data_IF_969172561820
#
_entry.id   IF_969172561820
#
_cell.length_a   1.000
_cell.length_b   1.000
_cell.length_c   1.000
_cell.angle_alpha   90.00
_cell.angle_beta   90.00
_cell.angle_gamma   90.00
#
_symmetry.space_group_name_H-M   'P 1'
#
loop_
_entity.id
_entity.type
_entity.pdbx_description
1 polymer ?
#
# COMPACT_ATOMS: atom_id res chain seq x y z
N UNK A 1 -24.32 2.38 -10.69
CA UNK A 1 -23.44 3.68 -10.59
C UNK A 1 -22.20 3.27 -11.00
N UNK A 2 -21.09 2.75 -9.99
CA UNK A 2 -20.36 2.05 -9.85
C UNK A 2 -19.17 2.24 -11.60
N UNK A 3 -20.16 1.76 -12.76
CA UNK A 3 -18.93 1.26 -13.90
C UNK A 3 -18.50 2.60 -14.73
N UNK A 4 -19.46 3.91 -14.29
CA UNK A 4 -19.26 5.01 -14.61
C UNK A 4 -18.43 6.15 -13.50
N UNK A 5 -17.99 5.24 -12.42
CA UNK A 5 -16.95 6.14 -11.62
C UNK A 5 -15.47 5.92 -12.12
N UNK A 6 -15.17 7.18 -11.26
CA UNK A 6 -13.67 7.43 -11.28
C UNK A 6 -12.98 6.46 -10.81
N UNK A 7 -13.50 6.63 -9.10
CA UNK A 7 -12.98 5.45 -8.64
C UNK A 7 -12.47 3.70 -9.40
N UNK A 8 -13.89 3.27 -10.05
CA UNK A 8 -13.98 2.17 -10.93
C UNK A 8 -12.89 2.16 -11.78
N UNK A 9 -12.78 3.01 -12.52
CA UNK A 9 -11.73 3.58 -13.76
C UNK A 9 -10.56 3.07 -13.07
N UNK A 10 -10.03 3.69 -12.41
CA UNK A 10 -8.72 3.84 -11.57
C UNK A 10 -8.33 2.86 -10.66
N UNK A 11 -9.49 2.09 -10.70
CA UNK A 11 -9.18 0.38 -10.18
C UNK A 11 -9.03 -0.35 -11.36
N UNK A 12 -9.82 -0.63 -12.66
CA UNK A 12 -9.10 -0.80 -13.55
C UNK A 12 -8.41 -1.44 -14.69
N UNK A 13 -7.12 0.39 -13.79
CA UNK A 13 -6.46 0.93 -14.91
C UNK A 13 -4.96 -0.08 -14.25
N UNK A 14 -5.01 -0.45 -13.51
CA UNK A 14 -4.17 -0.76 -12.44
C UNK A 14 -3.25 -1.72 -13.26
N UNK A 15 -3.80 -2.58 -13.76
CA UNK A 15 -2.62 -3.68 -14.70
C UNK A 15 -1.62 -3.00 -15.61
N UNK A 16 -2.36 -1.89 -16.45
CA UNK A 16 -1.64 -1.48 -17.33
C UNK A 16 -0.74 -0.22 -16.99
N UNK A 17 -1.25 0.57 -15.79
CA UNK A 17 -0.12 1.56 -14.90
C UNK A 17 0.64 0.76 -14.40
N UNK A 18 0.84 -0.46 -13.86
CA UNK A 18 2.02 -1.23 -13.43
C UNK A 18 2.68 -1.46 -13.98
N UNK A 19 2.28 -1.67 -15.54
CA UNK A 19 3.48 -2.26 -16.93
C UNK A 19 3.92 -0.72 -16.78
N UNK A 20 3.12 0.71 -17.10
CA UNK A 20 4.06 1.86 -17.11
C UNK A 20 4.88 1.81 -16.14
N UNK A 21 4.83 1.80 -14.87
CA UNK A 21 5.64 1.75 -13.85
C UNK A 21 6.57 1.22 -13.91
N UNK A 22 6.54 -0.12 -14.66
CA UNK A 22 8.42 -0.77 -14.38
C UNK A 22 8.50 -0.17 -15.42
N UNK A 23 8.41 0.16 -16.86
CA UNK A 23 9.22 0.71 -17.89
C UNK A 23 10.05 1.80 -17.03
N UNK A 24 9.06 2.91 -16.05
CA UNK A 24 9.81 4.38 -15.83
C UNK A 24 10.66 3.82 -14.47
N UNK A 25 10.25 2.92 -13.97
CA UNK A 25 11.78 2.13 -12.91
C UNK A 25 12.76 1.57 -13.42
N UNK A 26 12.53 0.66 -14.72
CA UNK A 26 13.99 -0.11 -15.29
C UNK A 26 14.67 1.16 -15.78
N UNK A 27 14.02 2.47 -17.08
CA UNK A 27 14.69 3.41 -17.04
C UNK A 27 15.40 4.08 -15.99
N UNK A 28 14.85 3.95 -15.11
CA UNK A 28 15.83 5.34 -13.84
C UNK A 28 16.78 4.70 -13.19
N UNK A 29 16.63 2.90 -13.06
CA UNK A 29 16.78 1.95 -12.10
C UNK A 29 18.73 2.62 -11.70
N UNK A 30 19.52 2.49 -12.83
CA UNK A 30 20.91 2.73 -13.17
C UNK A 30 21.48 4.32 -12.61
N UNK A 31 20.80 5.37 -12.43
CA UNK A 31 20.59 6.34 -11.64
C UNK A 31 20.57 6.58 -10.39
N UNK A 32 19.55 5.16 -10.03
CA UNK A 32 19.24 5.51 -8.67
C UNK A 32 20.28 4.96 -7.91
N UNK A 33 20.41 3.55 -8.73
CA UNK A 33 21.89 2.74 -8.07
C UNK A 33 23.02 3.64 -7.92
N UNK A 34 23.40 4.98 -8.86
CA UNK A 34 24.41 5.44 -9.11
C UNK A 34 24.19 6.84 -7.70
N UNK A 35 22.82 7.34 -7.51
CA UNK A 35 22.62 8.21 -6.78
C UNK A 35 22.79 7.25 -5.32
N UNK A 36 22.40 6.57 -4.20
CA UNK A 36 22.57 5.46 -3.39
C UNK A 36 24.18 5.52 -3.39
N UNK A 37 24.46 5.06 -4.17
CA UNK A 37 26.45 4.66 -4.25
C UNK A 37 27.25 6.09 -4.18
N UNK A 38 26.85 6.97 -4.79
CA UNK A 38 27.19 8.49 -4.29
C UNK A 38 26.76 9.11 -2.70
N UNK A 39 26.05 8.40 -2.16
CA UNK A 39 25.27 9.08 -0.90
C UNK A 39 26.16 7.79 0.15
N UNK A 40 26.68 6.92 -0.51
CA UNK A 40 27.40 5.87 0.24
C UNK A 40 29.31 5.75 0.39
N UNK A 41 29.54 6.76 -0.67
CA UNK A 41 30.73 7.29 -0.81
C UNK A 41 30.90 8.20 -0.04
N UNK A 42 30.41 9.42 0.01
CA UNK A 42 30.47 10.49 1.08
C UNK A 42 30.31 10.49 1.98
N UNK A 43 29.25 9.33 2.52
CA UNK A 43 29.74 8.97 4.07
C UNK A 43 30.04 7.49 4.35
N UNK A 44 31.30 7.84 4.55
CA UNK A 44 31.67 5.87 4.86
C UNK A 44 31.95 5.32 5.91
N UNK A 45 31.61 6.60 6.86
CA UNK A 45 31.77 6.10 8.49
C UNK A 45 30.83 6.49 9.58
N UNK A 46 29.61 6.82 8.48
CA UNK A 46 28.20 7.65 8.91
C UNK A 46 27.37 6.26 9.01
N UNK A 47 26.39 5.79 9.74
CA UNK A 47 24.93 5.62 10.02
C UNK A 47 23.95 5.78 8.36
N UNK A 48 24.10 4.69 8.19
CA UNK A 48 22.93 5.67 6.30
C UNK A 48 21.57 4.47 7.20
N UNK A 49 20.11 5.64 6.78
CA UNK A 49 18.83 4.76 7.33
C UNK A 49 18.30 5.87 5.74
N UNK A 50 17.54 4.70 5.60
CA UNK A 50 16.11 4.95 4.14
C UNK A 50 14.94 4.93 5.53
N UNK A 51 13.94 6.19 4.98
CA UNK A 51 13.26 6.27 6.21
C UNK A 51 11.56 6.40 4.92
N UNK A 52 10.83 5.84 5.24
CA UNK A 52 9.83 5.09 4.19
C UNK A 52 8.76 6.91 4.49
N UNK A 53 7.94 7.23 3.76
CA UNK A 53 7.21 8.42 4.63
C UNK A 53 6.08 8.45 3.56
N UNK A 54 4.79 8.53 4.23
CA UNK A 54 3.05 9.13 3.75
C UNK A 54 2.44 9.29 4.87
N UNK A 55 1.02 10.03 4.33
CA UNK A 55 -0.01 9.97 4.98
C UNK A 55 -1.16 8.93 4.64
N UNK A 56 -2.02 8.63 5.57
CA UNK A 56 -2.43 7.33 4.81
C UNK A 56 -2.28 7.14 4.12
N UNK A 57 -3.12 6.28 3.01
CA UNK A 57 -2.43 5.06 2.28
C UNK A 57 -1.29 5.11 1.87
N UNK A 58 -0.77 6.71 1.65
CA UNK A 58 0.46 6.97 1.22
C UNK A 58 1.59 6.34 2.34
N UNK A 59 1.41 6.09 3.47
CA UNK A 59 1.65 5.73 4.39
C UNK A 59 2.06 4.47 4.74
N UNK A 60 1.23 3.53 4.25
CA UNK A 60 1.17 2.30 4.35
C UNK A 60 1.54 1.97 3.13
N UNK A 61 2.24 2.81 2.12
CA UNK A 61 3.28 2.16 0.67
C UNK A 61 4.25 2.09 1.29
N UNK A 62 4.76 2.76 2.63
CA UNK A 62 5.90 2.39 3.09
C UNK A 62 5.84 1.04 4.17
N UNK A 63 5.20 0.87 4.65
CA UNK A 63 4.85 -0.24 5.71
C UNK A 63 4.68 -1.20 4.60
N UNK A 64 4.17 -1.48 3.93
CA UNK A 64 4.46 -3.09 2.84
C UNK A 64 5.76 -3.36 2.11
N UNK A 65 6.49 -1.69 1.51
CA UNK A 65 7.46 -2.11 1.26
C UNK A 65 8.93 -2.37 2.18
N UNK A 66 8.69 -2.13 3.54
CA UNK A 66 9.81 -2.08 4.40
C UNK A 66 9.88 -3.84 4.75
N UNK A 67 8.79 -4.37 4.19
CA UNK A 67 8.72 -5.79 4.28
C UNK A 67 8.90 -6.32 2.92
N UNK A 68 8.70 -5.74 1.75
CA UNK A 68 8.84 -6.16 0.75
C UNK A 68 10.19 -6.06 0.06
N UNK A 69 11.00 -5.32 0.28
CA UNK A 69 12.30 -5.04 -0.45
C UNK A 69 13.48 -6.44 -0.24
N UNK A 70 14.23 -6.20 -1.32
CA UNK A 70 15.24 -7.84 -0.74
C UNK A 70 16.08 -6.72 0.12
N UNK A 71 16.70 -8.09 1.04
CA UNK A 71 17.52 -7.97 2.17
C UNK A 71 18.89 -7.84 1.77
N UNK A 72 19.49 -8.36 0.93
CA UNK A 72 20.99 -7.69 0.37
C UNK A 72 21.05 -6.47 -0.60
N UNK A 73 19.86 -5.38 -0.59
CA UNK A 73 19.71 -3.93 -1.53
C UNK A 73 20.60 -3.35 -0.29
N UNK A 74 21.28 -2.24 -0.55
CA UNK A 74 21.31 -1.61 0.29
C UNK A 74 21.98 -1.94 1.69
N UNK A 75 22.78 -2.76 1.56
CA UNK A 75 23.38 -3.39 2.84
C UNK A 75 23.89 -2.55 4.08
N UNK A 76 24.50 -1.13 3.49
CA UNK A 76 24.61 -0.41 4.75
C UNK A 76 23.21 0.02 5.63
N UNK A 77 22.08 0.03 4.87
CA UNK A 77 21.25 1.35 5.59
C UNK A 77 20.42 0.65 6.17
N UNK A 78 20.12 0.72 7.42
CA UNK A 78 18.92 0.50 8.31
C UNK A 78 17.56 1.31 7.52
N UNK A 79 16.26 0.16 7.63
CA UNK A 79 15.08 0.46 7.23
C UNK A 79 14.36 0.43 8.17
N UNK A 80 13.61 1.82 7.90
CA UNK A 80 12.14 2.25 8.90
C UNK A 80 10.60 2.77 7.49
N UNK A 81 9.91 2.55 8.56
CA UNK A 81 8.73 3.62 7.86
C UNK A 81 7.61 4.50 9.15
N UNK A 82 8.01 5.48 8.66
CA UNK A 82 7.26 6.88 9.92
C UNK A 82 6.62 7.48 8.57
N UNK A 83 4.82 7.22 9.29
CA UNK A 83 4.19 7.75 8.56
C UNK A 83 4.42 9.68 9.14
N UNK A 84 4.17 10.63 7.79
CA UNK A 84 4.66 11.71 7.82
C UNK A 84 3.91 12.79 9.13
N UNK A 85 2.44 11.71 9.42
CA UNK A 85 1.76 12.38 10.54
C UNK A 85 2.31 12.24 11.92
N UNK A 86 3.80 11.47 12.24
CA UNK A 86 4.30 11.03 13.15
C UNK A 86 5.47 11.71 12.72
N UNK A 87 6.15 12.00 12.16
CA UNK A 87 7.39 12.53 11.98
C UNK A 87 7.18 14.01 12.14
N UNK A 88 6.12 15.19 11.65
CA UNK A 88 5.51 16.47 11.92
C UNK A 88 5.31 16.86 13.11
N UNK A 89 4.75 15.46 14.02
CA UNK A 89 4.54 15.96 15.53
C UNK A 89 5.88 15.90 15.99
N UNK A 90 6.84 15.04 16.00
CA UNK A 90 8.33 14.33 16.68
C UNK A 90 9.39 14.49 15.84
N UNK A 91 9.59 15.56 15.29
CA UNK A 91 10.64 15.20 14.30
C UNK A 91 12.34 14.77 14.38
N UNK A 92 12.23 15.79 16.40
CA UNK A 92 13.79 15.33 16.49
C UNK A 92 13.76 13.68 16.89
N UNK A 93 13.02 12.96 17.02
CA UNK A 93 13.01 11.77 17.59
C UNK A 93 13.17 10.92 16.28
N UNK A 94 13.39 11.12 14.70
CA UNK A 94 13.38 10.62 13.95
C UNK A 94 15.16 11.19 13.26
N UNK A 95 15.50 12.42 13.46
CA UNK A 95 16.58 13.27 13.14
C UNK A 95 17.50 13.40 13.55
N UNK A 96 18.62 12.89 14.04
CA UNK A 96 19.84 13.20 14.33
C UNK A 96 20.99 13.35 13.74
N UNK A 97 21.97 14.44 13.77
CA UNK A 97 23.24 15.40 13.03
C UNK A 97 24.05 13.87 13.00
N UNK A 98 24.38 12.72 13.37
CA UNK A 98 24.90 11.96 13.01
C UNK A 98 24.79 10.60 12.05
N UNK A 99 23.70 10.40 11.94
CA UNK A 99 22.63 9.48 11.06
C UNK A 99 22.55 10.23 9.26
N UNK A 100 23.19 9.80 8.17
CA UNK A 100 22.54 10.06 6.68
C UNK A 100 20.96 9.62 6.42
N UNK A 101 20.36 10.79 6.34
CA UNK A 101 18.61 10.22 6.04
C UNK A 101 18.64 10.15 4.40
N UNK A 102 18.50 8.85 3.63
CA UNK A 102 17.52 8.55 2.48
C UNK A 102 16.34 8.73 2.82
N UNK A 103 15.04 10.19 2.76
CA UNK A 103 14.02 10.39 3.15
C UNK A 103 13.27 9.89 1.73
N UNK A 104 12.00 8.79 1.65
CA UNK A 104 11.65 8.33 0.84
C UNK A 104 10.13 9.15 0.80
N UNK A 105 9.80 10.01 0.27
CA UNK A 105 8.59 10.58 0.17
C UNK A 105 7.35 10.05 -1.00
N UNK A 106 6.39 9.17 -0.62
CA UNK A 106 5.06 8.56 -0.92
C UNK A 106 4.23 9.65 -1.05
N UNK A 107 3.31 10.51 -2.51
CA UNK A 107 2.16 11.28 -2.14
C UNK A 107 1.61 11.13 -3.48
N UNK A 108 0.71 11.14 -3.26
CA UNK A 108 -0.49 10.97 -5.17
C UNK A 108 -0.65 12.23 -5.49
N UNK A 109 -1.29 13.35 -4.41
CA UNK A 109 -1.32 14.69 -5.01
C UNK A 109 0.18 15.72 -4.64
N UNK A 110 1.39 15.31 -4.11
CA UNK A 110 2.43 15.77 -3.63
C UNK A 110 2.04 17.14 -2.69
N UNK A 111 1.15 16.94 -2.45
CA UNK A 111 0.67 18.72 -1.95
C UNK A 111 -0.04 18.59 -0.44
N UNK A 112 0.20 17.52 0.62
CA UNK A 112 -0.42 17.36 1.75
C UNK A 112 0.54 18.03 2.53
N UNK A 113 -0.19 19.06 3.59
CA UNK A 113 1.05 20.22 4.26
C UNK A 113 2.15 18.94 5.06
N UNK A 114 1.46 18.20 5.22
CA UNK A 114 2.49 16.85 5.88
C UNK A 114 3.86 16.95 5.51
N UNK A 115 3.36 15.91 3.88
CA UNK A 115 4.70 15.86 3.59
C UNK A 115 5.25 17.10 3.28
N UNK A 116 5.03 17.95 2.85
CA UNK A 116 6.00 19.33 2.49
C UNK A 116 6.52 19.75 3.88
N UNK A 117 6.06 19.67 5.22
CA UNK A 117 6.67 19.93 6.19
C UNK A 117 7.36 19.11 6.14
N UNK A 118 7.52 17.23 6.38
CA UNK A 118 8.51 16.27 6.61
C UNK A 118 9.86 16.79 5.89
N UNK A 119 9.74 16.98 4.19
CA UNK A 119 10.92 17.40 3.82
C UNK A 119 11.48 18.46 4.26
N UNK A 120 10.69 19.75 4.71
CA UNK A 120 11.42 21.17 4.90
C UNK A 120 12.07 20.70 6.56
N UNK A 121 11.63 20.18 7.38
CA UNK A 121 11.62 20.06 8.66
C UNK A 121 12.76 19.21 8.72
N UNK A 122 13.42 18.04 7.93
CA UNK A 122 14.34 17.18 7.93
C UNK A 122 15.31 17.96 7.27
N UNK A 123 15.56 18.93 6.22
CA UNK A 123 16.39 20.10 5.75
C UNK A 123 16.74 20.97 6.77
N UNK A 124 16.01 21.17 7.78
CA UNK A 124 16.01 22.09 8.56
C UNK A 124 17.23 21.46 10.03
N UNK A 125 16.81 20.34 10.27
CA UNK A 125 17.38 19.69 11.55
C UNK A 125 18.68 19.03 11.07
N UNK A 126 18.68 18.70 9.59
CA UNK A 126 20.19 18.05 9.57
C UNK A 126 20.65 18.45 7.91
N UNK A 127 21.81 18.60 7.93
CA UNK A 127 22.24 19.00 6.18
C UNK A 127 22.60 17.50 5.58
N UNK A 128 22.74 16.24 6.01
CA UNK A 128 23.11 14.93 5.84
C UNK A 128 21.54 14.49 5.65
N UNK A 129 20.56 14.88 4.62
CA UNK A 129 19.84 14.56 4.41
C UNK A 129 19.24 14.62 2.48
N UNK A 130 18.70 13.29 2.23
CA UNK A 130 18.95 13.23 0.78
C UNK A 130 17.40 12.82 0.39
N UNK A 131 16.80 12.92 -0.59
CA UNK A 131 15.07 12.34 -0.42
C UNK A 131 15.02 11.86 -2.18
N UNK A 132 14.24 10.77 -1.76
CA UNK A 132 13.41 10.11 -2.93
C UNK A 132 12.19 10.14 -2.87
N UNK A 133 11.73 11.05 -4.33
CA UNK A 133 10.08 11.50 -4.33
C UNK A 133 9.74 10.32 -5.15
N UNK A 134 8.44 9.52 -4.70
CA UNK A 134 7.90 8.96 -5.52
C UNK A 134 6.36 9.50 -5.54
N UNK A 135 5.90 10.10 -6.91
CA UNK A 135 4.65 10.78 -6.35
C UNK A 135 3.89 10.41 -7.94
N UNK A 136 2.66 10.62 -7.75
CA UNK A 136 2.07 10.30 -9.37
C UNK A 136 1.64 11.69 -9.67
N UNK A 137 1.86 13.20 -9.43
CA UNK A 137 1.83 14.38 -9.73
C UNK A 137 3.15 15.15 -9.43
N UNK A 138 2.89 15.15 -11.34
CA UNK A 138 4.15 16.01 -12.11
C UNK A 138 4.37 17.66 -11.21
N UNK A 139 2.54 18.06 -11.53
CA UNK A 139 3.18 19.55 -11.00
C UNK A 139 2.57 19.47 -9.40
N UNK A 140 2.55 18.48 -8.58
CA UNK A 140 2.97 18.85 -7.44
C UNK A 140 4.14 19.04 -7.09
N UNK A 141 3.77 19.51 -5.18
CA UNK A 141 5.08 19.95 -4.50
C UNK A 141 6.63 19.09 -4.61
N UNK A 142 6.25 17.54 -4.30
CA UNK A 142 7.25 16.64 -4.81
C UNK A 142 7.66 16.67 -6.43
N UNK A 143 6.86 16.47 -7.18
CA UNK A 143 7.36 15.77 -8.29
C UNK A 143 7.87 17.66 -9.15
N UNK A 144 7.43 18.71 -9.05
CA UNK A 144 7.79 20.40 -8.97
C UNK A 144 9.41 20.55 -8.69
N UNK A 145 9.91 19.91 -7.44
CA UNK A 145 10.76 20.35 -6.57
C UNK A 145 11.60 20.36 -7.97
N UNK A 146 13.19 21.08 -7.66
CA UNK A 146 13.70 21.32 -8.12
C UNK A 146 14.47 19.82 -8.36
N UNK A 147 15.09 20.19 -9.56
CA UNK A 147 15.92 18.36 -10.56
C UNK A 147 17.22 19.05 -10.40
N UNK A 148 17.54 20.30 -10.12
CA UNK A 148 19.11 20.15 -9.87
C UNK A 148 19.61 20.17 -8.24
N UNK A 149 18.95 19.71 -7.62
CA UNK A 149 19.16 19.42 -6.17
C UNK A 149 19.85 18.03 -6.29
N UNK A 150 21.05 18.07 -6.12
CA UNK A 150 22.22 17.11 -6.04
C UNK A 150 21.51 15.66 -5.17
N UNK A 151 20.91 16.39 -3.93
CA UNK A 151 20.35 15.73 -2.69
C UNK A 151 18.90 14.91 -3.07
N UNK A 152 18.25 15.14 -4.12
CA UNK A 152 16.97 14.73 -4.43
C UNK A 152 17.29 14.02 -5.69
N UNK A 153 16.79 13.08 -5.39
CA UNK A 153 15.97 11.95 -6.78
C UNK A 153 14.42 11.76 -6.57
N UNK A 154 13.81 12.02 -7.91
CA UNK A 154 12.71 11.38 -8.42
C UNK A 154 11.93 10.53 -9.41
N UNK A 155 11.00 10.38 -9.01
CA UNK A 155 10.08 8.60 -9.73
C UNK A 155 8.75 9.89 -10.04
N UNK A 156 8.62 9.99 -10.89
CA UNK A 156 7.21 10.97 -11.33
C UNK A 156 6.25 9.28 -12.13
N UNK A 157 5.26 9.06 -11.40
CA UNK A 157 4.85 7.72 -11.58
C UNK A 157 3.62 8.55 -13.18
N UNK A 158 3.15 8.02 -13.67
CA UNK A 158 1.98 7.87 -14.99
C UNK A 158 0.93 8.66 -14.42
N UNK A 159 0.54 9.92 -15.57
CA UNK A 159 0.05 10.96 -15.04
C UNK A 159 -1.78 10.18 -14.74
N UNK A 160 -2.20 9.14 -15.61
CA UNK A 160 -3.39 8.79 -14.92
C UNK A 160 -3.17 7.92 -13.49
N UNK A 161 -2.03 8.34 -13.08
CA UNK A 161 -2.23 7.52 -11.70
C UNK A 161 -2.33 8.55 -10.21
N UNK A 162 -2.57 9.30 -11.13
CA UNK A 162 -3.45 11.08 -10.15
C UNK A 162 -4.37 11.10 -9.94
N UNK A 163 -5.11 10.04 -9.37
CA UNK A 163 -6.38 9.28 -9.00
C UNK A 163 -7.05 10.65 -8.53
N UNK A 164 -8.47 11.04 -9.25
CA UNK A 164 -8.99 11.84 -9.08
C UNK A 164 -10.43 11.14 -8.06
N UNK A 165 -10.95 10.33 -7.46
CA UNK A 165 -11.24 9.42 -6.94
C UNK A 165 -10.79 10.03 -5.12
N UNK A 166 -11.51 10.03 -4.65
CA UNK A 166 -11.50 10.70 -2.62
C UNK A 166 -10.06 9.14 -2.78
N UNK A 167 -10.98 7.89 -2.32
CA UNK A 167 -9.84 6.95 -2.43
C UNK A 167 -8.61 6.76 -3.34
N UNK A 168 -6.77 6.81 -2.93
CA UNK A 168 -6.19 6.05 -3.49
C UNK A 168 -6.43 4.59 -4.26
N UNK A 169 -6.18 4.24 -5.41
CA UNK A 169 -6.47 3.11 -5.84
C UNK A 169 -5.03 3.01 -7.06
N UNK A 170 -4.72 3.54 -8.17
CA UNK A 170 -3.59 3.33 -8.89
C UNK A 170 -2.90 3.35 -7.99
N UNK A 171 -2.79 5.07 -7.63
CA UNK A 171 -1.57 6.02 -7.35
C UNK A 171 -1.00 5.10 -6.65
N UNK A 172 -1.43 4.46 -5.23
CA UNK A 172 -1.29 3.36 -4.38
C UNK A 172 -0.23 2.10 -4.90
N UNK A 173 -1.06 1.33 -5.48
CA UNK A 173 -0.40 0.36 -6.18
C UNK A 173 0.71 1.35 -6.93
N UNK A 174 0.77 1.87 -7.71
CA UNK A 174 2.03 2.37 -8.48
C UNK A 174 2.98 3.03 -7.38
N UNK A 175 3.10 3.59 -6.43
CA UNK A 175 4.21 3.89 -5.62
C UNK A 175 4.34 2.51 -5.12
N UNK A 176 3.61 2.02 -4.31
CA UNK A 176 3.83 0.32 -3.92
C UNK A 176 4.95 -0.24 -5.13
N UNK A 177 4.74 -0.28 -6.45
CA UNK A 177 5.38 -1.04 -7.15
C UNK A 177 6.65 -0.56 -7.33
N UNK A 178 6.98 0.66 -7.89
CA UNK A 178 7.99 1.55 -8.03
C UNK A 178 8.92 1.20 -6.80
N UNK A 179 8.48 1.38 -6.04
CA UNK A 179 9.69 0.96 -4.32
C UNK A 179 9.52 0.17 -4.54
N UNK A 180 8.70 -1.42 -4.68
CA UNK A 180 9.36 -2.98 -4.26
C UNK A 180 10.45 -3.01 -5.64
N UNK A 181 10.18 -2.34 -6.71
CA UNK A 181 11.58 -2.34 -7.47
C UNK A 181 12.94 -2.00 -7.39
N UNK A 182 12.64 -0.35 -7.19
CA UNK A 182 13.53 -0.26 -6.70
C UNK A 182 14.60 -0.38 -5.63
N UNK A 183 14.27 -1.33 -4.69
CA UNK A 183 14.52 -1.38 -3.54
C UNK A 183 14.52 -3.41 -3.69
N UNK A 184 14.86 -3.60 -5.01
CA UNK A 184 15.51 -5.17 -5.55
C UNK A 184 14.20 -5.76 -5.53
N UNK A 185 12.77 -5.91 -5.99
CA UNK A 185 12.24 -6.51 -6.16
C UNK A 185 12.30 -6.67 -7.32
N UNK A 186 11.99 -8.36 -7.84
CA UNK A 186 11.79 -8.78 -9.09
C UNK A 186 10.44 -9.34 -9.72
N UNK A 187 10.14 -9.40 -10.67
CA UNK A 187 8.35 -9.77 -11.40
C UNK A 187 8.75 -10.68 -12.22
N UNK A 188 8.04 -11.79 -12.20
CA UNK A 188 7.84 -12.97 -13.01
C UNK A 188 7.50 -12.62 -14.30
N UNK A 189 7.80 -13.08 -15.21
CA UNK A 189 7.94 -12.69 -17.11
C UNK A 189 6.13 -12.49 -17.19
N UNK A 190 5.56 -13.27 -16.78
CA UNK A 190 4.09 -13.26 -17.00
C UNK A 190 3.17 -12.63 -16.55
N UNK A 191 4.22 -11.67 -15.18
CA UNK A 191 2.96 -10.85 -13.91
C UNK A 191 1.73 -10.13 -14.26
N UNK A 192 2.01 -9.44 -15.38
CA UNK A 192 1.29 -8.44 -16.35
C UNK A 192 0.23 -9.25 -16.99
N UNK A 193 0.71 -10.32 -17.87
CA UNK A 193 -0.55 -10.61 -18.70
C UNK A 193 -1.05 -11.44 -17.56
N UNK A 194 -0.47 -12.42 -16.61
CA UNK A 194 -1.78 -13.13 -15.51
C UNK A 194 -2.33 -11.64 -14.72
N UNK A 195 -1.97 -10.78 -14.35
CA UNK A 195 -3.26 -9.65 -13.84
C UNK A 195 -4.41 -8.86 -14.83
N UNK A 196 -3.93 -8.91 -15.85
CA UNK A 196 -4.33 -8.12 -16.64
C UNK A 196 -5.82 -9.38 -16.76
N UNK A 197 -5.10 -10.63 -17.07
CA UNK A 197 -6.51 -11.53 -17.37
C UNK A 197 -7.33 -11.60 -15.44
N UNK A 198 -6.52 -11.60 -15.03
CA UNK A 198 -7.39 -12.16 -13.15
C UNK A 198 -7.88 -10.84 -13.37
N UNK A 199 -8.28 -9.27 -14.00
CA UNK A 199 -9.08 -8.05 -13.70
C UNK A 199 -10.55 -8.54 -13.39
N UNK A 200 -11.27 -9.21 -14.63
CA UNK A 200 -12.71 -9.78 -14.72
C UNK A 200 -12.86 -10.98 -13.51
N UNK A 201 -11.94 -11.92 -13.15
CA UNK A 201 -12.29 -12.56 -12.21
C UNK A 201 -12.25 -12.07 -10.56
N UNK A 202 -11.18 -11.49 -10.61
CA UNK A 202 -11.59 -10.16 -9.13
C UNK A 202 -12.29 -9.60 -8.96
N UNK A 203 -13.38 -9.01 -9.76
CA UNK A 203 -14.65 -8.54 -9.95
C UNK A 203 -15.85 -9.42 -9.82
N UNK A 204 -15.34 -10.63 -9.92
CA UNK A 204 -16.58 -11.55 -9.94
C UNK A 204 -16.51 -12.13 -8.84
N UNK A 205 -15.30 -12.15 -7.98
CA UNK A 205 -14.81 -12.78 -6.87
C UNK A 205 -15.42 -11.74 -5.59
N UNK A 206 -15.23 -10.18 -6.05
CA UNK A 206 -15.58 -9.09 -4.58
C UNK A 206 -17.07 -9.00 -4.94
N UNK A 207 -17.39 -9.56 -6.06
CA UNK A 207 -19.18 -9.75 -6.06
C UNK A 207 -19.60 -10.45 -5.48
N UNK A 208 -18.99 -11.58 -5.81
CA UNK A 208 -19.75 -13.07 -4.76
C UNK A 208 -19.55 -12.48 -3.35
N UNK A 209 -18.45 -12.04 -2.64
CA UNK A 209 -18.06 -11.53 -1.15
C UNK A 209 -19.34 -10.60 -1.03
N UNK A 210 -19.38 -9.42 -1.91
CA UNK A 210 -20.90 -8.51 -1.34
C UNK A 210 -22.04 -8.74 -1.64
N UNK A 211 -22.07 -10.25 -2.08
CA UNK A 211 -23.44 -10.58 -2.07
C UNK A 211 -24.04 -11.11 -0.43
N UNK A 212 -22.66 -11.70 0.16
CA UNK A 212 -23.03 -12.61 1.46
C UNK A 212 -23.45 -11.31 2.16
N UNK A 213 -24.06 -11.71 2.85
CA UNK A 213 -25.21 -11.09 4.66
C UNK A 213 -23.89 -10.56 5.65
N UNK A 214 -23.07 -9.62 5.95
CA UNK A 214 -22.18 -8.93 6.80
C UNK A 214 -22.28 -7.98 7.08
N UNK A 215 -21.95 -7.64 8.22
CA UNK A 215 -21.31 -5.93 8.79
C UNK A 215 -20.46 -5.68 9.10
N UNK A 216 -19.64 -6.50 9.00
CA UNK A 216 -18.19 -6.52 9.66
C UNK A 216 -17.20 -7.88 9.01
N UNK A 217 -16.10 -6.92 8.61
CA UNK A 217 -14.82 -7.57 8.33
C UNK A 217 -13.25 -7.75 8.73
N UNK A 218 -13.20 -9.04 8.91
CA UNK A 218 -11.82 -9.12 9.55
C UNK A 218 -10.91 -9.45 8.04
N UNK A 219 -9.83 -8.71 7.80
CA UNK A 219 -9.08 -8.88 6.87
C UNK A 219 -7.72 -9.40 7.66
N UNK A 220 -7.28 -10.72 7.49
CA UNK A 220 -6.20 -11.34 7.95
C UNK A 220 -5.17 -11.73 6.95
N UNK A 221 -3.89 -11.67 6.90
CA UNK A 221 -2.62 -12.15 6.16
C UNK A 221 -1.54 -12.46 6.90
N UNK A 222 -0.53 -12.95 6.53
CA UNK A 222 0.94 -12.78 6.65
C UNK A 222 1.67 -12.11 5.89
N UNK A 223 2.94 -11.63 6.87
CA UNK A 223 4.41 -10.75 6.44
C UNK A 223 3.58 -9.19 5.64
N UNK A 224 4.19 -9.33 4.25
CA UNK A 224 4.12 -8.16 3.42
C UNK A 224 2.60 -7.82 2.82
N UNK A 225 1.72 -9.05 3.32
CA UNK A 225 0.50 -8.84 2.73
C UNK A 225 -0.66 -8.88 3.50
N UNK A 226 -0.21 -9.02 4.96
CA UNK A 226 -0.31 -9.11 6.27
C UNK A 226 -0.39 -6.89 6.83
N UNK A 227 0.49 -6.19 5.98
CA UNK A 227 0.88 -4.77 6.31
C UNK A 227 -0.07 -4.42 5.17
N UNK A 228 -0.50 -5.15 3.61
CA UNK A 228 -1.71 -4.43 2.56
C UNK A 228 -2.80 -4.89 3.59
N UNK A 229 -3.39 -5.49 4.56
CA UNK A 229 -4.41 -4.86 4.88
C UNK A 229 -5.12 -4.16 5.89
N UNK A 230 -3.70 -3.15 6.27
CA UNK A 230 -4.14 -1.71 6.34
C UNK A 230 -4.19 -0.56 5.31
N UNK A 231 -4.33 -0.72 4.02
CA UNK A 231 -4.94 -0.46 2.76
C UNK A 231 -5.92 -0.74 2.50
N UNK A 232 -6.29 -2.08 2.64
CA UNK A 232 -7.88 -2.77 1.74
C UNK A 232 -8.74 -2.59 3.21
N UNK A 233 -8.51 -2.81 4.56
CA UNK A 233 -9.27 -2.15 5.21
C UNK A 233 -9.43 -0.75 5.10
N UNK A 234 -8.78 0.08 4.97
CA UNK A 234 -8.91 2.05 4.94
C UNK A 234 -9.95 2.24 3.59
N UNK A 235 -9.84 1.28 2.23
CA UNK A 235 -10.49 1.89 0.97
C UNK A 235 -11.92 1.13 1.63
N UNK A 236 -11.93 -0.11 2.22
CA UNK A 236 -13.59 -0.59 2.67
C UNK A 236 -14.05 0.54 4.04
N UNK A 237 -13.24 1.22 4.39
CA UNK A 237 -13.67 2.17 5.54
C UNK A 237 -13.96 3.25 5.16
N UNK A 238 -13.07 3.78 3.96
CA UNK A 238 -13.62 5.18 3.09
C UNK A 238 -14.60 5.31 2.33
N UNK A 239 -14.59 4.03 1.34
CA UNK A 239 -15.83 4.25 0.25
C UNK A 239 -17.30 3.62 1.24
N UNK A 240 -17.19 3.12 2.54
CA UNK A 240 -18.50 2.88 2.89
C UNK A 240 -19.06 3.75 3.84
N UNK A 241 -18.25 5.16 3.99
CA UNK A 241 -18.50 5.99 4.97
C UNK A 241 -18.58 5.54 6.70
N UNK A 242 -17.71 4.25 6.76
CA UNK A 242 -17.76 3.69 8.13
C UNK A 242 -18.86 2.97 8.57
N UNK A 243 -20.07 2.21 7.46
CA UNK A 243 -21.07 1.46 7.64
C UNK A 243 -20.89 0.07 7.80
N UNK A 244 -19.39 -0.47 7.54
CA UNK A 244 -18.86 -1.64 7.88
C UNK A 244 -17.92 -1.81 8.68
N UNK A 245 -17.93 -2.66 9.86
CA UNK A 245 -17.21 -2.54 10.69
C UNK A 245 -15.96 -3.33 10.18
N UNK A 246 -14.64 -2.93 10.56
CA UNK A 246 -13.17 -3.30 9.70
C UNK A 246 -12.26 -4.07 10.95
N UNK A 247 -11.93 -5.07 11.56
CA UNK A 247 -10.90 -5.20 11.46
C UNK A 247 -9.57 -5.64 11.00
N UNK A 248 -8.41 -5.34 11.29
CA UNK A 248 -7.33 -6.04 10.44
C UNK A 248 -6.43 -6.67 11.26
N UNK A 249 -5.80 -7.97 10.79
CA UNK A 249 -4.75 -8.28 11.72
C UNK A 249 -3.77 -9.77 10.99
N UNK A 250 -2.58 -9.88 11.91
CA UNK A 250 -1.83 -10.73 11.37
C UNK A 250 -2.34 -12.17 11.39
N UNK A 251 -1.77 -12.99 10.67
CA UNK A 251 -2.56 -14.31 10.69
C UNK A 251 -2.32 -15.01 12.35
N UNK A 252 -1.10 -14.91 13.02
CA UNK A 252 -0.86 -14.74 14.26
C UNK A 252 -1.73 -13.77 15.61
N UNK A 253 -1.37 -12.66 15.33
CA UNK A 253 -2.07 -11.40 15.98
C UNK A 253 -3.66 -11.78 15.95
N UNK A 254 -4.42 -12.57 14.69
CA UNK A 254 -5.41 -12.44 15.16
C UNK A 254 -6.02 -13.05 16.52
N UNK A 255 -5.18 -13.92 16.52
CA UNK A 255 -5.74 -15.20 17.92
C UNK A 255 -5.39 -14.31 19.45
N UNK A 256 -5.22 -12.85 19.12
CA UNK A 256 -4.46 -12.56 20.93
C UNK A 256 -5.68 -11.62 20.83
N UNK A 257 -6.86 -11.75 20.84
CA UNK A 257 -8.05 -10.51 21.07
C UNK A 257 -8.72 -10.55 19.72
N UNK A 258 -8.77 -10.16 18.54
CA UNK A 258 -9.07 -9.68 17.58
C UNK A 258 -10.44 -10.97 17.44
N UNK A 259 -9.85 -12.43 17.47
CA UNK A 259 -10.66 -13.41 17.24
C UNK A 259 -12.02 -13.24 17.85
N UNK A 260 -12.45 -13.17 18.44
CA UNK A 260 -13.26 -12.71 20.16
C UNK A 260 -14.48 -12.02 19.22
N UNK A 261 -13.95 -11.26 18.41
CA UNK A 261 -15.25 -10.24 17.42
C UNK A 261 -15.88 -10.92 16.35
N UNK A 262 -15.44 -12.29 16.10
CA UNK A 262 -16.25 -13.38 15.01
C UNK A 262 -17.46 -13.44 15.45
N UNK A 263 -18.53 -13.10 14.49
CA UNK A 263 -19.95 -13.40 14.83
C UNK A 263 -20.73 -13.32 14.18
N UNK A 264 -22.01 -13.51 13.95
CA UNK A 264 -23.06 -13.95 12.64
C UNK A 264 -22.88 -13.43 11.23
N UNK A 265 -22.79 -12.08 11.80
CA UNK A 265 -22.78 -10.99 10.80
C UNK A 265 -20.99 -10.74 10.53
N UNK A 266 -20.62 -11.14 10.43
CA UNK A 266 -18.73 -10.97 10.40
C UNK A 266 -18.58 -11.89 9.06
N UNK A 267 -17.57 -11.22 8.54
CA UNK A 267 -17.05 -12.35 7.24
C UNK A 267 -15.28 -12.54 7.97
N UNK A 268 -14.56 -13.42 7.83
CA UNK A 268 -13.09 -13.73 7.79
C UNK A 268 -12.89 -13.54 6.65
N UNK A 269 -11.59 -12.81 6.03
CA UNK A 269 -11.30 -12.82 4.77
C UNK A 269 -9.71 -12.97 5.07
N UNK A 270 -9.10 -14.08 4.45
CA UNK A 270 -7.97 -14.61 4.69
C UNK A 270 -7.30 -14.54 3.27
N UNK A 271 -6.06 -13.78 2.86
CA UNK A 271 -5.22 -13.59 1.65
C UNK A 271 -3.85 -14.45 2.02
N UNK A 272 -3.61 -15.52 1.03
CA UNK A 272 -2.64 -15.78 1.62
C UNK A 272 -1.40 -15.65 1.02
N UNK A 273 -0.27 -16.23 1.26
CA UNK A 273 1.03 -16.10 0.71
C UNK A 273 1.54 -17.33 0.02
N UNK A 274 2.23 -17.23 -0.99
CA UNK A 274 2.70 -18.40 -1.73
C UNK A 274 4.10 -18.62 -0.89
N UNK A 275 4.64 -18.22 0.10
CA UNK A 275 5.63 -18.72 0.65
C UNK A 275 5.20 -19.76 1.30
N UNK A 276 6.23 -20.68 1.45
CA UNK A 276 5.52 -22.46 2.34
C UNK A 276 5.97 -22.05 3.91
N UNK A 277 7.02 -21.24 3.70
CA UNK A 277 6.79 -21.01 5.76
C UNK A 277 6.14 -20.16 6.27
N UNK A 278 5.29 -19.38 5.76
CA UNK A 278 4.25 -18.24 6.10
C UNK A 278 2.71 -19.08 6.17
N UNK A 279 2.84 -19.98 5.32
CA UNK A 279 1.79 -21.09 4.84
C UNK A 279 1.26 -22.06 6.07
N UNK A 280 2.63 -22.19 6.95
CA UNK A 280 1.96 -23.67 7.81
C UNK A 280 1.71 -22.82 8.78
N UNK A 281 1.69 -21.50 9.25
CA UNK A 281 1.13 -20.61 10.29
C UNK A 281 -0.33 -20.33 9.40
N UNK A 282 -0.67 -20.11 8.43
CA UNK A 282 -1.97 -19.45 7.64
C UNK A 282 -2.97 -20.85 7.54
N UNK A 283 -2.14 -22.18 7.40
CA UNK A 283 -2.99 -23.20 7.29
C UNK A 283 -3.68 -23.71 8.82
N UNK A 284 -2.95 -23.54 9.56
CA UNK A 284 -3.30 -23.59 11.47
C UNK A 284 -4.53 -23.23 11.63
N UNK A 285 -4.35 -21.45 10.97
CA UNK A 285 -5.59 -20.60 11.30
C UNK A 285 -6.66 -21.13 10.21
N UNK A 286 -6.48 -21.43 9.31
CA UNK A 286 -7.86 -21.77 8.37
C UNK A 286 -8.20 -22.77 8.94
N UNK A 287 -7.56 -23.83 9.62
CA UNK A 287 -8.36 -25.41 9.75
C UNK A 287 -8.89 -24.68 11.39
N UNK A 288 -8.13 -24.08 12.30
CA UNK A 288 -8.96 -23.08 13.95
C UNK A 288 -10.23 -22.44 13.36
N UNK A 289 -10.43 -21.71 12.27
CA UNK A 289 -11.62 -20.79 11.39
C UNK A 289 -12.13 -21.60 10.87
N UNK A 290 -12.00 -22.57 10.35
CA UNK A 290 -13.04 -23.56 9.49
C UNK A 290 -13.55 -24.88 10.08
N UNK A 291 -13.21 -24.80 11.22
CA UNK A 291 -14.00 -26.09 12.76
C UNK A 291 -15.01 -25.47 13.26
N UNK A 292 -15.43 -23.59 13.02
CA UNK A 292 -16.80 -23.31 13.23
C UNK A 292 -17.98 -22.95 12.35
N UNK A 293 -18.34 -24.30 12.11
CA UNK A 293 -19.92 -23.89 11.24
C UNK A 293 -20.75 -22.87 11.66
N UNK A 294 -21.43 -21.78 10.53
CA UNK A 294 -22.84 -21.60 10.86
C UNK A 294 -22.51 -20.03 11.48
N UNK A 295 -21.47 -19.72 12.33
CA UNK A 295 -21.24 -18.63 13.40
C UNK A 295 -20.99 -17.69 12.87
N UNK A 296 -20.34 -17.50 11.17
CA UNK A 296 -19.64 -16.68 10.37
C UNK A 296 -18.91 -16.79 8.97
N UNK A 297 -18.91 -15.80 8.60
CA UNK A 297 -18.64 -16.56 6.84
C UNK A 297 -16.73 -16.43 6.99
N UNK A 298 -16.72 -17.39 5.65
CA UNK A 298 -15.39 -17.65 5.64
C UNK A 298 -14.85 -17.36 4.28
N UNK A 299 -13.70 -16.40 3.75
CA UNK A 299 -13.48 -16.75 2.52
C UNK A 299 -12.07 -16.54 2.13
N UNK A 300 -11.33 -17.22 1.67
CA UNK A 300 -10.12 -17.47 1.24
C UNK A 300 -9.62 -17.32 -0.11
N UNK A 301 -8.53 -16.41 -0.16
CA UNK A 301 -7.83 -15.71 -1.52
C UNK A 301 -6.71 -16.96 -1.18
N UNK A 302 -6.41 -17.59 -2.56
CA UNK A 302 -5.04 -17.80 -2.09
C UNK A 302 -4.37 -18.32 -4.17
N UNK A 303 -2.99 -18.49 -4.22
CA UNK A 303 -2.50 -18.33 -5.29
C UNK A 303 -2.00 -19.64 -5.90
N UNK A 304 -2.37 -21.11 -4.66
CA UNK A 304 -2.32 -21.92 -5.08
C UNK A 304 -3.18 -22.84 -5.34
N UNK A 305 -3.54 -23.81 -5.90
CA UNK A 305 -4.60 -24.84 -6.12
C UNK A 305 -4.70 -25.79 -4.87
N UNK A 306 -5.10 -25.26 -3.85
CA UNK A 306 -6.21 -25.02 -2.69
C UNK A 306 -7.14 -25.74 -2.84
N UNK A 307 -7.94 -26.57 -2.64
CA UNK A 307 -9.06 -27.36 -2.32
C UNK A 307 -9.93 -27.03 -1.42
N UNK A 308 -9.08 -26.42 -0.51
CA UNK A 308 -9.92 -25.90 1.04
C UNK A 308 -10.68 -25.56 1.29
N UNK A 309 -11.97 -25.89 2.15
CA UNK A 309 -13.63 -25.16 2.36
C UNK A 309 -12.91 -23.96 2.26
N UNK A 310 -14.56 -22.79 1.55
CA UNK A 310 -14.19 -21.36 1.03
C UNK A 310 -12.98 -20.66 0.71
N UNK A 311 -11.91 -21.81 0.39
CA UNK A 311 -10.80 -21.39 -0.78
C UNK A 311 -10.64 -20.97 -2.00
N UNK A 312 -10.81 -19.54 -2.59
CA UNK A 312 -10.99 -19.74 -4.15
C UNK A 312 -9.41 -18.92 -4.54
N UNK A 313 -8.99 -20.32 -5.64
CA UNK A 313 -7.54 -19.90 -6.34
C UNK A 313 -7.87 -18.77 -7.44
N UNK A 314 -6.84 -17.94 -7.01
CA UNK A 314 -6.32 -17.08 -8.02
C UNK A 314 -6.02 -17.58 -9.23
N UNK A 315 -6.33 -17.47 -10.56
CA UNK A 315 -6.14 -18.59 -11.47
C UNK A 315 -4.19 -17.87 -11.97
N UNK A 316 -3.66 -18.72 -12.17
CA UNK A 316 -2.22 -18.67 -13.02
C UNK A 316 -1.35 -17.97 -11.77
N UNK A 317 -1.77 -18.14 -10.97
CA UNK A 317 -0.77 -17.25 -9.28
C UNK A 317 0.08 -18.24 -8.85
N UNK A 318 0.21 -19.28 -8.80
CA UNK A 318 1.08 -20.39 -7.96
C UNK A 318 2.62 -19.90 -8.25
N UNK A 319 3.25 -19.30 -9.37
CA UNK A 319 4.62 -19.12 -9.40
C UNK A 319 4.95 -17.48 -9.11
N UNK A 320 3.69 -16.87 -8.54
CA UNK A 320 3.94 -15.70 -8.12
C UNK A 320 4.47 -15.18 -7.26
N UNK A 321 5.19 -14.14 -6.97
CA UNK A 321 5.58 -13.59 -5.16
C UNK A 321 4.51 -12.85 -4.45
N UNK A 322 4.91 -13.14 -3.18
CA UNK A 322 3.93 -12.35 -2.56
C UNK A 322 3.79 -11.17 -2.77
N UNK A 323 4.26 -9.80 -3.32
CA UNK A 323 4.35 -8.66 -3.66
C UNK A 323 3.38 -9.20 -5.06
N UNK A 324 3.48 -9.72 -5.85
CA UNK A 324 2.98 -10.14 -7.11
C UNK A 324 1.48 -10.70 -6.76
N UNK A 325 1.14 -11.46 -5.70
CA UNK A 325 -0.13 -11.99 -4.93
C UNK A 325 -0.84 -10.25 -4.20
N UNK A 326 0.10 -9.80 -3.36
CA UNK A 326 -0.48 -8.14 -2.88
C UNK A 326 -1.27 -7.08 -3.66
N UNK A 327 -0.17 -7.35 -4.98
CA UNK A 327 -1.08 -6.48 -5.99
C UNK A 327 -2.31 -6.70 -6.73
N UNK A 328 -2.42 -7.92 -6.59
CA UNK A 328 -3.86 -8.67 -7.23
C UNK A 328 -5.13 -9.08 -5.84
N UNK A 329 -4.32 -8.62 -5.01
CA UNK A 329 -5.40 -8.97 -3.41
C UNK A 329 -5.44 -7.71 -3.35
N UNK A 330 -4.88 -6.52 -3.67
CA UNK A 330 -5.61 -5.03 -3.28
C UNK A 330 -6.43 -4.38 -4.62
N UNK A 331 -6.53 -5.25 -5.43
CA UNK A 331 -7.63 -4.78 -6.24
C UNK A 331 -8.59 -5.70 -5.99
N UNK A 332 -8.85 -6.73 -5.55
CA UNK A 332 -9.81 -7.30 -4.94
C UNK A 332 -10.37 -6.71 -3.97
N UNK A 333 -9.68 -6.14 -2.79
CA UNK A 333 -10.02 -5.32 -1.94
C UNK A 333 -10.91 -3.90 -2.00
N UNK A 334 -9.75 -3.32 -3.40
CA UNK A 334 -10.76 -2.31 -3.62
C UNK A 334 -12.06 -2.42 -4.36
N UNK A 335 -11.96 -3.31 -5.49
CA UNK A 335 -13.61 -3.66 -5.92
C UNK A 335 -14.76 -4.07 -5.06
N UNK A 336 -14.14 -4.94 -4.02
CA UNK A 336 -15.01 -5.24 -2.65
C UNK A 336 -15.54 -4.02 -2.14
N UNK A 337 -14.68 -2.97 -1.96
CA UNK A 337 -14.95 -1.88 -0.79
C UNK A 337 -15.80 -1.07 -2.30
N UNK A 338 -15.73 -0.45 -3.43
CA UNK A 338 -16.39 0.12 -4.26
C UNK A 338 -17.85 -0.46 -4.60
N UNK A 339 -17.74 -1.96 -4.92
CA UNK A 339 -19.05 -2.44 -4.93
C UNK A 339 -19.76 -2.30 -3.61
N UNK A 340 -19.20 -2.50 -2.37
CA UNK A 340 -19.92 -2.42 -1.18
C UNK A 340 -20.94 -1.08 -1.03
N UNK A 341 -19.98 0.31 -1.78
CA UNK A 341 -20.53 1.46 -1.48
C UNK A 341 -21.67 1.90 -2.78
N UNK A 342 -21.48 1.02 -3.72
CA UNK A 342 -22.68 1.09 -4.55
C UNK A 342 -23.96 0.49 -3.85
N UNK A 343 -23.81 -0.57 -3.18
CA UNK A 343 -24.75 -1.61 -2.76
C UNK A 343 -25.41 -0.98 -1.84
N UNK A 344 -24.56 -0.07 -0.92
CA UNK A 344 -25.06 0.76 0.11
C UNK A 344 -25.79 2.10 -0.51
N UNK A 345 -25.64 2.50 -1.65
CA UNK A 345 -26.51 3.78 -2.44
C UNK A 345 -25.17 5.29 -1.89
N UNK A 346 -24.01 4.38 -1.81
CA UNK A 346 -23.03 5.30 -1.99
C UNK A 346 -22.12 5.89 -2.90
N UNK A 347 -22.05 6.82 -3.21
CA UNK A 347 -20.92 7.66 -4.53
C UNK A 347 -19.49 6.97 -3.92
N UNK A 348 -19.03 6.06 -4.99
CA UNK A 348 -17.75 5.58 -4.67
C UNK A 348 -16.58 6.83 -5.31
N UNK A 349 -16.88 7.80 -5.94
CA UNK A 349 -15.94 8.88 -6.28
C UNK A 349 -15.91 10.04 -5.07
N UNK A 350 -17.58 9.92 -4.30
CA UNK A 350 -17.20 10.75 -3.55
C UNK A 350 -18.06 10.13 -2.07
N UNK A 351 -17.63 9.30 -1.36
CA UNK A 351 -18.60 8.92 -0.20
C UNK A 351 -18.94 9.49 1.35
N UNK A 352 -18.79 10.70 1.36
CA UNK A 352 -18.68 11.61 2.18
C UNK A 352 -19.08 13.13 1.08
N UNK A 353 -20.63 13.08 0.89
CA UNK A 353 -21.54 13.96 0.49
C UNK A 353 -21.44 15.20 1.19
N UNK A 354 -21.41 15.17 2.34
CA UNK A 354 -21.32 16.51 3.72
C UNK A 354 -19.89 16.65 3.30
N UNK A 355 -18.48 16.30 2.78
CA UNK A 355 -17.43 16.58 3.08
C UNK A 355 -16.22 16.54 4.29
N UNK A 356 -16.76 15.67 4.82
CA UNK A 356 -16.36 15.26 6.09
C UNK A 356 -14.75 14.68 5.91
N UNK A 357 -15.02 14.02 4.95
CA UNK A 357 -13.36 12.97 4.20
C UNK A 357 -13.42 14.44 2.96
N UNK A 358 -12.06 14.18 2.95
CA UNK A 358 -11.68 14.94 1.58
C UNK A 358 -10.55 14.24 0.98
N UNK A 359 -10.56 14.46 -0.27
CA UNK A 359 -9.25 13.73 -1.05
C UNK A 359 -8.30 14.79 -0.59
N UNK A 360 -8.01 15.74 -0.94
CA UNK A 360 -7.09 16.62 -0.43
C UNK A 360 -7.14 16.69 0.66
N UNK A 361 -6.20 16.61 2.25
CA UNK A 361 -6.19 17.44 3.28
C UNK A 361 -6.48 18.44 3.45
N UNK A 362 -7.47 19.22 4.39
CA UNK A 362 -8.15 20.08 4.97
C UNK A 362 -7.54 20.78 6.30
N UNK A 363 -7.53 21.61 6.61
CA UNK A 363 -7.47 22.18 8.17
C UNK A 363 -6.08 22.12 9.00
N UNK A 364 -5.18 21.06 8.58
CA UNK A 364 -3.66 20.94 9.45
C UNK A 364 -2.74 21.80 8.95
N UNK A 365 -2.86 22.57 10.50
CA UNK A 365 -2.01 23.83 10.55
C UNK A 365 -0.55 23.16 11.04
N UNK A 366 0.60 23.60 9.88
CA UNK A 366 2.33 23.09 10.48
C UNK A 366 2.57 24.51 11.06
N UNK A 367 3.01 24.03 12.62
CA UNK A 367 3.79 24.60 13.38
C UNK A 367 5.26 24.69 13.40
N UNK A 368 6.24 25.36 13.05
CA UNK A 368 7.67 25.59 12.51
C UNK A 368 8.33 24.41 13.18
N UNK A 369 9.74 23.81 13.10
CA UNK A 369 10.45 23.34 13.97
C UNK A 369 11.53 23.71 14.14
N UNK A 370 12.07 24.21 14.93
CA UNK A 370 13.51 24.73 15.17
C UNK A 370 14.55 24.09 15.17
N UNK A 371 15.63 24.32 14.20
CA UNK A 371 16.89 23.40 14.07
C UNK A 371 17.85 23.69 15.79
#
# INVERSE_FOLDING_TARGET
MLYETDTYREIKQQPKTLQKTFNIVQEKRADFEQFVRQIEQQHPDKKLKVMFTGAGSSAYVGDVVRMARHTSVMPRFEFESVPTTHFVTDPHLYIDAETVYLIVSFARSGNSPETKATVEFANTLSQNVYHLFITNNQEGFLGAYDSDDAHVFKIVLPEETNDQSLAMTSSFSSMLFASYLLFGGTVHPRFFDIMTTNFEWLEQQAKAVNQLDFSKVFYVATGLIGELTKEVSLKLNELTAGQTEIARETTLGFRHGPKAGLSKDAIFIMMRSNQPYHRQYEDDLIREVGEVTDRYKVYILDGQDDKGAHTVQLPNSEALSDMELALQYLIFGQLLAAQRADALGLNPDNPSPDGFINRVVKGVTIYPVKG
#
